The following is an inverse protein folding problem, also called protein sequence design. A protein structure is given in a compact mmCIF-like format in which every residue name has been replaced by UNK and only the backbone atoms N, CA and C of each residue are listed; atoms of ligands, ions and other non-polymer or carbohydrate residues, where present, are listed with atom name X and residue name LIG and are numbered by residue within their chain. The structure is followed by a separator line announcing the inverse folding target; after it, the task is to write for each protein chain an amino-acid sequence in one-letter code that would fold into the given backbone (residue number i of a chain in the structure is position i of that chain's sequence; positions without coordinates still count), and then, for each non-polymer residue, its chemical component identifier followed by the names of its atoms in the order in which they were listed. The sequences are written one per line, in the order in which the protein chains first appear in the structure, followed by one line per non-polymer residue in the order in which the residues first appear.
data_IF_332201831433
#
_entry.id   IF_332201831433
#
_cell.length_a   1.000
_cell.length_b   1.000
_cell.length_c   1.000
_cell.angle_alpha   90.00
_cell.angle_beta   90.00
_cell.angle_gamma   90.00
#
_symmetry.space_group_name_H-M   'P 1'
#
loop_
_entity.id
_entity.type
_entity.pdbx_description
1 polymer ?
#
# COMPACT_ATOMS: atom_id res chain seq x y z
N UNK A 1 -7.22 13.27 -4.36
CA UNK A 1 -7.40 14.78 -3.02
C UNK A 1 -5.45 14.93 -2.77
N UNK A 2 -5.25 14.34 -2.25
CA UNK A 2 -3.68 14.74 -1.56
C UNK A 2 -2.85 13.59 -1.79
N UNK A 3 -2.49 12.87 -1.10
CA UNK A 3 -1.79 11.74 -0.20
C UNK A 3 -2.22 10.57 -0.01
N UNK A 4 -3.16 10.18 -0.15
CA UNK A 4 -4.04 9.24 0.39
C UNK A 4 -5.16 8.56 -0.61
N UNK A 5 -6.14 7.56 0.11
CA UNK A 5 -6.86 6.73 -0.60
C UNK A 5 -7.92 6.24 -0.22
N UNK A 6 -8.84 6.45 -0.27
CA UNK A 6 -10.30 5.81 0.54
C UNK A 6 -10.76 4.49 -0.09
N UNK A 7 -11.41 3.36 0.68
CA UNK A 7 -11.94 2.16 0.42
C UNK A 7 -13.83 2.04 1.03
N UNK A 8 -14.64 2.53 -0.12
CA UNK A 8 -15.67 2.28 0.62
C UNK A 8 -16.62 0.71 0.03
N UNK A 9 -16.69 0.18 0.88
CA UNK A 9 -17.50 -1.14 1.09
C UNK A 9 -18.56 -1.17 0.73
N UNK A 10 -19.43 -1.13 -0.51
CA UNK A 10 -21.01 -0.71 -0.32
C UNK A 10 -21.97 -2.55 -0.43
N UNK A 11 -21.16 -3.69 0.10
CA UNK A 11 -21.81 -4.46 0.27
C UNK A 11 -22.98 -4.60 1.53
N UNK A 12 -24.15 -5.15 1.34
CA UNK A 12 -25.54 -4.98 2.75
C UNK A 12 -24.76 -5.89 3.92
N UNK A 13 -24.03 -7.11 3.60
CA UNK A 13 -23.13 -7.49 4.85
C UNK A 13 -22.38 -6.68 5.60
N UNK A 14 -21.74 -5.90 4.54
CA UNK A 14 -20.25 -4.82 5.28
C UNK A 14 -21.51 -3.64 5.92
N UNK A 15 -22.63 -3.10 5.24
CA UNK A 15 -23.30 -1.95 5.45
C UNK A 15 -23.88 -2.43 7.56
N UNK A 16 -24.27 -3.34 7.49
CA UNK A 16 -25.06 -3.84 9.07
C UNK A 16 -23.53 -4.93 9.59
N UNK A 17 -22.84 -4.48 9.27
CA UNK A 17 -21.44 -5.06 10.25
C UNK A 17 -21.45 -4.18 12.14
N UNK A 18 -21.83 -4.88 13.27
CA UNK A 18 -21.34 -3.88 14.34
C UNK A 18 -19.77 -3.21 14.90
N UNK A 19 -19.87 -2.84 15.13
CA UNK A 19 -18.60 -1.98 15.82
C UNK A 19 -17.64 -3.43 15.83
N UNK A 20 -17.87 -4.66 16.73
CA UNK A 20 -16.79 -5.08 17.05
C UNK A 20 -16.66 -5.96 15.54
N UNK A 21 -17.73 -5.96 14.67
CA UNK A 21 -17.29 -6.77 13.45
C UNK A 21 -16.39 -6.18 12.43
N UNK A 22 -16.71 -4.69 12.68
CA UNK A 22 -15.59 -3.91 12.14
C UNK A 22 -13.76 -3.76 12.57
N UNK A 23 -14.70 -4.30 13.69
CA UNK A 23 -12.88 -4.18 14.09
C UNK A 23 -12.01 -4.80 14.08
N UNK A 24 -12.99 -6.44 14.15
CA UNK A 24 -12.08 -8.15 13.50
C UNK A 24 -11.43 -7.53 12.18
N UNK A 25 -12.19 -7.24 11.24
CA UNK A 25 -11.61 -6.87 10.03
C UNK A 25 -10.38 -6.39 9.97
N UNK A 26 -10.75 -4.88 10.40
CA UNK A 26 -9.86 -3.95 10.67
C UNK A 26 -8.28 -4.60 11.19
N UNK A 27 -8.35 -4.85 12.52
CA UNK A 27 -7.21 -6.18 13.10
C UNK A 27 -7.11 -7.20 12.10
N UNK A 28 -7.87 -8.01 11.63
CA UNK A 28 -7.28 -9.03 10.71
C UNK A 28 -6.28 -8.56 9.49
N UNK A 29 -6.88 -7.25 8.85
CA UNK A 29 -5.72 -6.65 7.81
C UNK A 29 -4.89 -6.07 8.42
N UNK A 30 -4.80 -5.68 9.73
CA UNK A 30 -3.36 -4.29 9.98
C UNK A 30 -2.62 -5.72 10.88
N UNK A 31 -1.19 -5.89 9.70
CA UNK A 31 -0.08 -6.27 10.25
C UNK A 31 0.69 -5.34 10.82
N UNK A 32 0.70 -4.52 10.42
CA UNK A 32 2.03 -3.59 11.12
C UNK A 32 1.21 -2.66 12.25
N UNK A 33 1.51 -2.95 13.65
CA UNK A 33 1.17 -2.08 14.73
C UNK A 33 2.01 -1.78 15.22
N UNK A 34 2.45 -0.17 15.40
CA UNK A 34 3.38 0.41 16.17
C UNK A 34 5.06 -0.19 15.14
N UNK A 35 5.79 -0.47 15.72
CA UNK A 35 6.99 -1.00 15.81
C UNK A 35 7.03 -2.44 15.34
N UNK A 36 6.11 -3.27 15.35
CA UNK A 36 6.43 -4.76 14.84
C UNK A 36 5.34 -4.89 13.53
N UNK A 37 5.65 -5.83 13.12
CA UNK A 37 5.24 -6.61 11.68
C UNK A 37 4.93 -8.06 12.69
N UNK A 38 2.91 -8.49 12.37
CA UNK A 38 2.59 -9.42 12.85
C UNK A 38 2.72 -10.17 11.47
N UNK A 39 3.49 -11.30 11.73
CA UNK A 39 3.48 -12.18 10.49
C UNK A 39 2.83 -14.03 10.38
N UNK A 40 2.04 -13.51 11.78
CA UNK A 40 1.74 -15.14 12.68
C UNK A 40 0.39 -15.24 13.08
N UNK A 41 -0.59 -13.25 12.90
CA UNK A 41 -1.32 -13.42 12.53
C UNK A 41 -2.19 -13.05 13.99
N UNK A 42 -1.43 -12.90 15.06
CA UNK A 42 -1.85 -13.20 16.75
C UNK A 42 -1.87 -13.83 17.41
N UNK A 43 -1.59 -15.36 16.87
CA UNK A 43 -1.66 -17.07 17.42
C UNK A 43 -0.66 -16.91 18.18
N UNK A 44 -0.16 -16.73 19.57
CA UNK A 44 0.81 -16.95 19.98
C UNK A 44 1.82 -18.32 19.56
N UNK A 45 3.12 -18.06 19.86
CA UNK A 45 4.21 -18.93 19.75
C UNK A 45 3.85 -20.85 19.60
N UNK A 46 2.49 -20.94 19.39
CA UNK A 46 2.48 -22.60 19.71
C UNK A 46 2.83 -22.37 18.06
N UNK A 47 2.37 -22.09 16.47
CA UNK A 47 2.79 -22.29 15.50
C UNK A 47 3.21 -21.24 14.98
N UNK A 48 4.98 -21.58 14.39
CA UNK A 48 5.29 -20.28 13.41
C UNK A 48 5.39 -20.31 12.35
N UNK A 49 3.77 -20.68 12.02
CA UNK A 49 3.36 -20.73 10.55
C UNK A 49 3.11 -19.39 10.12
N UNK A 50 3.53 -18.85 9.01
CA UNK A 50 3.24 -17.42 8.48
C UNK A 50 1.46 -17.67 7.81
N UNK A 51 0.92 -16.96 8.52
CA UNK A 51 -0.25 -16.98 8.14
C UNK A 51 -0.66 -16.85 6.75
N UNK A 52 -1.71 -17.66 5.98
CA UNK A 52 -2.26 -17.48 4.67
C UNK A 52 -2.47 -15.80 3.59
N UNK A 53 -2.80 -15.14 4.67
CA UNK A 53 -3.21 -13.44 4.37
C UNK A 53 -1.55 -12.73 4.20
N UNK A 54 -0.59 -13.20 5.14
CA UNK A 54 1.07 -12.67 4.95
C UNK A 54 1.08 -12.92 3.57
N UNK A 55 1.54 -14.50 3.32
CA UNK A 55 2.15 -14.95 2.27
C UNK A 55 1.46 -14.15 0.89
N UNK A 56 -0.15 -13.87 0.77
CA UNK A 56 -0.61 -13.62 -0.70
C UNK A 56 -0.64 -12.12 -0.96
N UNK A 57 -0.58 -11.64 0.67
CA UNK A 57 0.43 -10.09 0.24
C UNK A 57 1.71 -9.99 0.23
N UNK A 58 2.30 -10.99 0.58
CA UNK A 58 3.80 -10.88 -0.05
C UNK A 58 4.06 -11.40 -1.42
N UNK A 59 3.53 -12.36 -1.90
CA UNK A 59 3.46 -12.17 -3.35
C UNK A 59 2.56 -11.27 -4.16
N UNK A 60 1.83 -10.59 -3.84
CA UNK A 60 1.06 -9.55 -4.43
C UNK A 60 2.45 -8.32 -4.72
N UNK A 61 3.23 -8.13 -3.29
CA UNK A 61 4.05 -7.14 -3.86
C UNK A 61 5.22 -7.95 -4.48
N UNK A 62 6.06 -8.82 -4.36
CA UNK A 62 6.56 -9.42 -5.06
C UNK A 62 6.47 -9.71 -6.68
N UNK A 63 5.19 -9.90 -7.00
CA UNK A 63 4.76 -10.40 -8.37
C UNK A 63 4.27 -9.30 -9.11
N UNK A 64 4.15 -8.30 -8.21
CA UNK A 64 3.55 -6.92 -9.19
C UNK A 64 4.30 -6.27 -10.18
N UNK A 65 5.91 -6.06 -10.06
CA UNK A 65 6.45 -5.95 -10.88
C UNK A 65 7.26 -4.15 -10.09
N UNK A 66 6.55 -3.93 -9.47
CA UNK A 66 6.76 -2.55 -8.70
C UNK A 66 8.26 -1.96 -7.49
N UNK A 67 8.08 -3.50 -6.66
CA UNK A 67 8.87 -3.78 -5.47
C UNK A 67 10.42 -3.49 -5.99
N UNK A 68 10.90 -4.13 -7.17
CA UNK A 68 12.37 -3.93 -7.64
C UNK A 68 12.52 -2.50 -7.80
N UNK A 69 11.89 -1.96 -8.39
CA UNK A 69 11.96 -0.21 -8.63
C UNK A 69 11.50 0.49 -7.69
N UNK A 70 10.83 0.60 -6.89
CA UNK A 70 10.74 0.68 -5.22
C UNK A 70 11.82 0.70 -4.52
N UNK A 71 12.62 -0.59 -4.23
CA UNK A 71 14.04 -1.02 -3.99
C UNK A 71 14.89 0.22 -4.24
N UNK A 72 15.39 0.38 -5.34
CA UNK A 72 16.32 1.19 -6.33
C UNK A 72 15.56 3.03 -5.84
N UNK A 73 14.43 3.32 -6.35
CA UNK A 73 13.84 4.53 -6.26
C UNK A 73 14.09 5.12 -4.47
N UNK A 74 13.52 4.54 -3.41
CA UNK A 74 13.92 4.44 -2.21
C UNK A 74 14.96 4.29 -1.24
N UNK A 75 16.12 4.07 -1.81
CA UNK A 75 17.39 3.68 -1.45
C UNK A 75 17.47 2.57 -0.58
N UNK A 76 16.57 1.65 -0.24
CA UNK A 76 16.36 0.84 0.93
C UNK A 76 17.38 -0.42 1.25
N UNK A 77 18.15 -0.35 0.02
CA UNK A 77 19.26 -1.23 0.26
C UNK A 77 21.04 -0.60 -0.15
N UNK A 78 20.61 0.66 -0.04
CA UNK A 78 21.99 1.79 -0.16
C UNK A 78 22.83 1.29 0.79
N UNK A 79 24.06 0.96 1.47
CA UNK A 79 25.19 0.56 2.12
C UNK A 79 24.76 0.62 3.32
N UNK A 80 24.44 2.09 4.08
CA UNK A 80 24.23 2.05 4.83
C UNK A 80 22.47 1.28 5.86
N UNK A 81 21.56 2.07 4.79
CA UNK A 81 20.30 1.22 5.17
C UNK A 81 20.43 -0.24 4.81
N UNK A 82 20.63 -0.91 4.07
CA UNK A 82 20.97 -2.26 4.04
C UNK A 82 21.74 -2.87 5.33
N UNK A 83 22.57 -2.19 5.89
CA UNK A 83 23.71 -2.45 7.28
C UNK A 83 22.13 -2.48 8.27
N UNK A 84 21.50 -0.95 8.19
CA UNK A 84 20.68 -0.83 9.14
C UNK A 84 19.24 -1.78 9.46
N UNK A 85 19.09 -2.27 8.45
CA UNK A 85 18.12 -3.67 8.66
C UNK A 85 18.93 -4.45 8.93
N UNK A 86 19.76 -5.32 8.53
CA UNK A 86 20.06 -6.14 9.39
C UNK A 86 20.00 -6.87 10.85
N UNK A 87 19.37 -5.13 11.53
CA UNK A 87 19.53 -5.31 12.61
C UNK A 87 17.91 -6.78 13.06
N UNK A 88 17.07 -6.37 12.15
CA UNK A 88 15.50 -7.20 12.25
C UNK A 88 16.01 -8.64 11.81
N UNK A 89 17.04 -9.07 11.73
CA UNK A 89 17.89 -10.87 11.54
C UNK A 89 17.90 -10.86 12.86
N UNK A 90 16.79 -11.73 13.56
CA UNK A 90 17.04 -12.41 14.78
C UNK A 90 18.35 -13.43 14.83
N UNK A 91 19.24 -14.09 14.02
CA UNK A 91 19.98 -14.97 13.50
C UNK A 91 21.33 -14.69 13.29
N UNK A 92 22.25 -14.75 14.35
CA UNK A 92 23.21 -13.62 14.35
C UNK A 92 24.30 -14.26 13.09
N UNK A 93 24.50 -15.63 12.99
CA UNK A 93 25.31 -15.96 11.99
C UNK A 93 24.85 -15.62 10.31
N UNK A 94 23.57 -15.80 10.18
CA UNK A 94 23.14 -15.29 8.97
C UNK A 94 23.41 -13.58 9.17
N UNK A 95 23.11 -13.00 9.88
CA UNK A 95 23.40 -11.43 10.00
C UNK A 95 24.96 -11.04 9.54
N UNK A 96 25.51 -11.49 10.13
CA UNK A 96 27.13 -11.77 10.11
C UNK A 96 27.39 -11.97 8.62
N UNK A 97 26.72 -13.04 7.90
CA UNK A 97 26.84 -13.52 6.72
C UNK A 97 26.11 -12.73 5.38
N UNK A 98 25.24 -11.70 6.09
CA UNK A 98 24.60 -10.62 5.44
C UNK A 98 25.26 -9.22 5.45
N UNK A 99 25.61 -9.05 6.60
CA UNK A 99 26.83 -8.00 6.45
C UNK A 99 27.74 -8.01 5.74
N UNK A 100 28.62 -9.14 5.81
CA UNK A 100 30.30 -9.33 4.93
C UNK A 100 30.19 -9.21 3.53
N UNK A 101 28.37 -10.17 3.37
CA UNK A 101 27.75 -9.84 1.53
C UNK A 101 27.48 -8.78 0.88
N UNK A 102 26.79 -7.85 2.04
CA UNK A 102 25.83 -6.35 1.62
C UNK A 102 27.34 -5.20 1.82
N UNK A 103 28.73 -5.52 1.99
CA UNK A 103 29.81 -4.93 1.85
C UNK A 103 30.57 -5.01 0.89
N UNK A 104 30.68 -6.37 0.73
CA UNK A 104 31.38 -6.92 -0.51
C UNK A 104 30.38 -6.74 -1.57
N UNK A 105 29.22 -5.97 -1.63
CA UNK A 105 28.39 -6.02 -3.24
C UNK A 105 28.20 -4.42 -3.36
N UNK A 106 28.55 -3.84 -4.55
CA UNK A 106 28.69 -2.79 -4.94
C UNK A 106 27.35 -1.45 -4.93
N UNK A 107 26.68 -2.19 -4.96
CA UNK A 107 25.17 -1.61 -5.48
C UNK A 107 24.06 -2.20 -4.83
N UNK A 108 22.76 -1.39 -4.30
CA UNK A 108 22.16 -1.45 -4.03
C UNK A 108 20.93 -2.78 -4.86
N UNK A 109 20.86 -2.63 -5.99
CA UNK A 109 20.45 -3.83 -7.15
C UNK A 109 21.00 -5.33 -6.89
N UNK A 110 22.29 -5.28 -7.13
CA UNK A 110 22.69 -6.39 -6.64
C UNK A 110 22.58 -6.84 -5.28
N UNK A 111 22.33 -6.37 -4.34
CA UNK A 111 21.96 -6.59 -2.64
C UNK A 111 20.46 -7.04 -3.02
N UNK A 112 19.58 -6.39 -3.74
CA UNK A 112 18.68 -6.77 -3.96
C UNK A 112 17.90 -8.35 -4.65
N UNK A 113 18.80 -8.31 -5.64
CA UNK A 113 19.13 -9.14 -6.07
C UNK A 113 19.70 -10.86 -5.40
N UNK A 114 20.62 -10.68 -4.72
CA UNK A 114 20.87 -11.37 -3.36
C UNK A 114 20.09 -12.10 -2.63
N UNK A 115 19.35 -11.27 -1.89
CA UNK A 115 18.07 -11.18 -1.13
C UNK A 115 17.27 -12.02 -1.76
N UNK A 116 16.86 -11.79 -2.89
CA UNK A 116 15.84 -12.53 -3.92
C UNK A 116 16.57 -13.83 -4.09
N UNK A 117 17.94 -13.99 -4.23
CA UNK A 117 18.50 -15.35 -4.51
C UNK A 117 18.68 -16.16 -3.28
N UNK A 118 18.60 -15.12 -1.97
CA UNK A 118 18.59 -16.12 -0.59
C UNK A 118 17.09 -17.08 -0.22
N UNK A 119 16.13 -16.21 -0.68
CA UNK A 119 14.82 -15.87 0.45
C UNK A 119 13.81 -16.44 -0.26
N UNK A 120 13.50 -16.06 -1.57
CA UNK A 120 12.66 -15.97 -2.46
C UNK A 120 12.30 -17.32 -2.58
N UNK A 121 11.79 -17.66 -3.03
CA UNK A 121 11.24 -19.63 -3.02
C UNK A 121 11.48 -19.59 -4.70
N UNK A 122 10.37 -18.81 -5.29
CA UNK A 122 10.06 -18.63 -6.90
C UNK A 122 11.07 -18.15 -7.49
N UNK A 123 12.06 -17.03 -7.33
CA UNK A 123 12.98 -16.46 -7.97
C UNK A 123 13.97 -17.51 -7.31
N UNK A 124 14.57 -18.03 -6.16
CA UNK A 124 15.27 -19.06 -6.83
C UNK A 124 15.28 -20.12 -7.45
N UNK A 125 13.93 -20.64 -7.71
CA UNK A 125 13.91 -21.90 -8.88
C UNK A 125 13.73 -21.34 -10.54
N UNK A 126 13.54 -19.82 -10.37
CA UNK A 126 14.03 -19.07 -11.94
C UNK A 126 15.34 -19.35 -11.82
N UNK A 127 16.32 -18.89 -10.91
CA UNK A 127 17.47 -18.86 -11.05
C UNK A 127 18.40 -20.08 -11.27
N UNK A 128 17.93 -21.67 -10.63
CA UNK A 128 18.46 -22.62 -10.48
C UNK A 128 18.32 -22.86 -11.83
N UNK A 129 17.18 -22.65 -12.43
CA UNK A 129 16.19 -23.29 -14.27
C UNK A 129 17.47 -22.76 -14.98
N UNK A 130 18.05 -21.21 -14.77
CA UNK A 130 19.08 -20.58 -15.13
C UNK A 130 20.48 -20.35 -15.50
N UNK A 131 21.02 -22.07 -14.78
CA UNK A 131 22.06 -22.35 -13.90
C UNK A 131 22.98 -21.60 -13.11
N UNK A 132 22.28 -20.06 -12.80
CA UNK A 132 22.96 -19.33 -11.67
C UNK A 132 24.03 -19.93 -10.28
N UNK A 133 24.30 -19.10 -9.58
CA UNK A 133 24.84 -19.58 -8.13
C UNK A 133 23.94 -18.95 -7.34
N UNK A 134 23.28 -19.89 -6.37
CA UNK A 134 22.04 -20.05 -5.19
C UNK A 134 23.22 -19.89 -4.19
N UNK A 135 23.00 -19.05 -3.04
CA UNK A 135 23.45 -19.07 -2.09
C UNK A 135 22.62 -20.21 -1.18
N UNK A 136 22.92 -20.59 -0.47
CA UNK A 136 22.34 -21.94 1.18
C UNK A 136 21.42 -20.99 1.14
N UNK A 137 20.29 -21.98 1.31
CA UNK A 137 18.85 -22.11 1.31
C UNK A 137 18.41 -21.87 2.89
N UNK A 138 18.16 -20.32 3.14
CA UNK A 138 17.74 -20.33 4.64
C UNK A 138 16.68 -21.33 5.10
N UNK A 139 17.01 -21.80 6.84
CA UNK A 139 15.82 -22.84 6.96
C UNK A 139 15.47 -21.68 8.30
N UNK A 140 14.32 -22.72 9.11
CA UNK A 140 13.90 -22.16 10.32
C UNK A 140 12.86 -20.53 10.35
N UNK A 141 12.98 -19.99 11.53
CA UNK A 141 12.51 -18.61 11.34
C UNK A 141 13.13 -17.95 10.40
N UNK A 142 14.19 -17.78 10.56
CA UNK A 142 14.97 -16.74 9.40
C UNK A 142 14.83 -16.90 8.07
N UNK A 143 13.90 -17.27 7.55
CA UNK A 143 13.30 -17.63 6.27
C UNK A 143 12.06 -16.45 5.96
N UNK A 144 11.91 -15.59 7.29
CA UNK A 144 10.92 -14.88 6.93
C UNK A 144 11.41 -13.61 6.92
N UNK A 145 13.23 -13.19 7.27
CA UNK A 145 13.53 -11.80 7.16
C UNK A 145 13.32 -11.27 5.51
N UNK A 146 13.33 -11.63 4.43
CA UNK A 146 12.99 -10.97 3.46
C UNK A 146 11.21 -10.88 3.17
N UNK A 147 11.20 -11.81 4.03
CA UNK A 147 9.06 -11.34 4.07
C UNK A 147 8.75 -9.80 4.81
N UNK A 148 9.26 -9.62 5.88
CA UNK A 148 9.38 -8.75 6.92
C UNK A 148 9.95 -8.05 6.12
N UNK A 149 10.76 -7.54 5.26
CA UNK A 149 11.83 -6.67 4.36
C UNK A 149 10.59 -5.98 4.02
N UNK A 150 9.74 -6.80 2.48
CA UNK A 150 8.77 -6.54 1.80
C UNK A 150 7.65 -5.90 2.43
N UNK A 151 7.29 -6.55 3.33
CA UNK A 151 5.64 -6.38 3.88
C UNK A 151 5.89 -4.56 4.68
N UNK A 152 7.02 -4.93 5.57
CA UNK A 152 7.74 -3.79 6.21
C UNK A 152 7.36 -2.54 5.41
N UNK A 153 8.04 -2.25 4.10
CA UNK A 153 8.01 -1.22 3.54
C UNK A 153 6.72 -0.90 2.47
N UNK A 154 6.32 -2.25 2.10
CA UNK A 154 5.06 -2.18 0.75
C UNK A 154 3.76 -2.12 1.69
N UNK A 155 3.68 -2.66 2.52
CA UNK A 155 2.09 -3.25 2.66
C UNK A 155 1.36 -1.87 3.81
N UNK A 156 0.06 -1.78 3.63
CA UNK A 156 -0.75 -0.41 3.60
C UNK A 156 -0.64 -0.33 5.34
N UNK A 157 -0.24 0.61 5.94
CA UNK A 157 -0.87 1.07 7.47
C UNK A 157 -2.13 1.30 6.76
N UNK A 158 -2.74 0.95 7.82
CA UNK A 158 -4.43 1.23 8.22
C UNK A 158 -4.41 1.98 9.34
N UNK A 159 -5.50 3.19 8.45
CA UNK A 159 -6.22 4.27 9.81
C UNK A 159 -7.20 3.32 10.90
N UNK A 160 -6.61 2.69 11.36
CA UNK A 160 -7.79 1.22 12.33
C UNK A 160 -9.13 2.16 12.47
N UNK A 161 -8.90 3.36 13.12
CA UNK A 161 -9.59 4.27 13.94
C UNK A 161 -10.92 4.77 12.95
N UNK A 162 -10.84 4.93 11.83
CA UNK A 162 -11.83 5.08 10.66
C UNK A 162 -12.43 3.77 10.43
N UNK A 163 -11.82 2.73 10.75
CA UNK A 163 -12.73 1.65 10.42
C UNK A 163 -13.58 0.82 11.19
N UNK A 164 -13.46 1.63 12.50
CA UNK A 164 -14.04 0.50 13.92
C UNK A 164 -15.52 1.17 14.43
N UNK A 165 -15.51 2.47 14.12
CA UNK A 165 -16.91 2.96 14.51
C UNK A 165 -18.15 3.39 13.28
N UNK A 166 -18.90 2.94 13.51
CA UNK A 166 -20.32 3.21 12.96
C UNK A 166 -20.17 4.66 12.50
N UNK A 167 -19.89 5.38 13.24
CA UNK A 167 -20.20 6.68 12.96
C UNK A 167 -19.21 8.01 12.73
N UNK A 168 -18.19 6.78 12.12
CA UNK A 168 -17.15 7.81 12.12
C UNK A 168 -17.07 8.38 10.48
N UNK A 169 -17.13 9.93 10.23
CA UNK A 169 -17.21 10.76 8.91
C UNK A 169 -15.87 10.37 7.95
N UNK A 170 -16.41 10.09 6.81
CA UNK A 170 -15.34 10.12 5.83
C UNK A 170 -15.74 11.18 4.92
N UNK A 171 -14.61 11.49 4.28
CA UNK A 171 -14.55 12.57 2.99
C UNK A 171 -15.42 11.98 1.87
N UNK A 172 -16.40 12.67 1.35
CA UNK A 172 -17.19 12.14 0.22
C UNK A 172 -16.21 12.42 -1.16
N UNK A 173 -16.82 11.10 -1.67
CA UNK A 173 -16.41 11.03 -3.34
C UNK A 173 -16.57 12.72 -3.88
N UNK A 174 -15.79 12.97 -4.75
CA UNK A 174 -16.02 14.13 -5.73
C UNK A 174 -15.52 15.34 -4.97
N UNK A 175 -15.46 15.49 -3.62
CA UNK A 175 -14.92 16.72 -2.93
C UNK A 175 -13.87 17.36 -3.42
N UNK A 176 -13.46 18.32 -3.21
CA UNK A 176 -12.35 19.14 -3.73
C UNK A 176 -11.70 19.26 -2.23
N UNK A 177 -10.18 19.28 -2.74
CA UNK A 177 -9.19 19.45 -1.08
C UNK A 177 -9.06 20.89 -1.47
N UNK A 178 -8.85 21.21 -0.23
CA UNK A 178 -8.67 22.91 -0.05
C UNK A 178 -7.24 23.26 -0.33
N UNK A 179 -6.31 22.57 -0.28
CA UNK A 179 -5.09 23.26 -0.28
C UNK A 179 -4.36 22.68 -1.75
N UNK A 180 -5.22 21.75 -2.01
CA UNK A 180 -4.73 21.34 -3.70
C UNK A 180 -5.21 21.72 -5.05
N UNK A 181 -6.46 21.84 -4.75
CA UNK A 181 -7.82 22.24 -5.86
C UNK A 181 -7.71 20.76 -6.48
N UNK A 182 -7.28 19.59 -6.03
CA UNK A 182 -7.51 18.57 -6.51
C UNK A 182 -9.29 18.32 -6.37
N UNK A 183 -9.90 17.03 -7.14
CA UNK A 183 -11.35 16.78 -6.84
C UNK A 183 -10.95 15.10 -6.42
N UNK A 184 -11.29 14.17 -5.65
CA UNK A 184 -11.27 13.60 -4.96
C UNK A 184 -12.28 12.23 -5.68
N UNK A 185 -11.47 11.94 -7.40
CA UNK A 185 -11.82 10.99 -7.86
C UNK A 185 -11.53 9.41 -7.81
N UNK A 186 -12.74 8.83 -7.83
CA UNK A 186 -13.51 7.21 -8.07
C UNK A 186 -12.01 7.05 -8.30
N UNK A 187 -11.18 5.56 -8.14
CA UNK A 187 -10.22 4.76 -8.71
C UNK A 187 -10.46 3.60 -9.30
N UNK A 188 -10.12 3.29 -10.77
CA UNK A 188 -10.72 2.19 -11.46
C UNK A 188 -9.39 1.39 -11.12
N UNK A 189 -9.58 0.05 -10.63
CA UNK A 189 -9.05 -0.85 -9.84
C UNK A 189 -8.31 -1.60 -10.90
N UNK A 190 -8.99 -1.94 -12.36
CA UNK A 190 -8.69 -2.33 -13.47
C UNK A 190 -6.99 -1.50 -13.88
N UNK A 191 -7.63 -0.53 -13.81
CA UNK A 191 -6.11 0.77 -14.64
C UNK A 191 -5.11 1.73 -13.76
N UNK A 192 -5.39 0.34 -12.35
CA UNK A 192 -4.79 1.70 -11.39
C UNK A 192 -3.03 1.77 -12.04
N UNK A 193 -2.44 1.24 -12.24
CA UNK A 193 -1.17 1.13 -13.16
C UNK A 193 -0.69 3.06 -13.99
N UNK A 194 -2.66 2.62 -14.88
CA UNK A 194 -2.14 4.20 -15.72
C UNK A 194 -2.95 5.56 -14.81
N UNK A 195 -2.84 5.33 -13.58
CA UNK A 195 -3.50 6.25 -12.80
C UNK A 195 -2.29 7.47 -11.84
N UNK A 196 -2.08 8.26 -13.06
CA UNK A 196 -0.89 9.20 -12.56
C UNK A 196 -1.57 10.29 -10.97
N UNK A 197 -0.87 10.41 -10.30
CA UNK A 197 -1.69 11.15 -8.92
C UNK A 197 -1.48 12.61 -9.11
N UNK A 198 -0.41 13.16 -10.10
CA UNK A 198 0.47 14.04 -11.25
C UNK A 198 -0.74 14.68 -11.38
N UNK A 199 -1.70 14.48 -11.89
CA UNK A 199 -2.47 14.75 -13.25
C UNK A 199 -4.52 14.33 -12.68
N UNK A 200 -4.36 14.41 -11.45
CA UNK A 200 -5.52 14.49 -10.69
C UNK A 200 -6.17 15.73 -11.48
N UNK A 201 -7.35 15.98 -12.02
CA UNK A 201 -8.48 17.08 -11.83
C UNK A 201 -8.68 18.35 -10.68
N UNK A 202 -8.45 19.29 -11.72
CA UNK A 202 -8.42 20.55 -10.24
C UNK A 202 -9.30 21.25 -10.43
N UNK A 203 -9.98 21.79 -9.66
CA UNK A 203 -11.29 22.78 -10.20
C UNK A 203 -10.76 24.09 -10.50
N UNK A 204 -9.97 24.81 -10.54
CA UNK A 204 -9.86 25.71 -11.40
C UNK A 204 -9.39 25.09 -12.67
N UNK A 205 -8.86 24.28 -13.04
CA UNK A 205 -8.60 23.78 -15.01
C UNK A 205 -10.06 23.54 -15.33
N UNK A 206 -11.17 22.45 -14.47
CA UNK A 206 -12.49 22.48 -14.95
C UNK A 206 -13.03 23.28 -15.25
N UNK A 207 -13.29 24.71 -14.35
CA UNK A 207 -13.72 26.01 -14.28
C UNK A 207 -12.79 26.22 -15.62
N UNK A 208 -12.06 26.85 -16.14
CA UNK A 208 -11.40 27.31 -17.33
C UNK A 208 -12.14 26.35 -18.80
N UNK A 209 -12.17 25.05 -18.33
CA UNK A 209 -12.18 24.32 -19.45
C UNK A 209 -14.11 24.37 -19.91
N UNK A 210 -15.22 24.50 -18.81
CA UNK A 210 -16.46 24.19 -18.51
C UNK A 210 -16.82 26.03 -19.20
N UNK A 211 -15.57 27.26 -19.11
CA UNK A 211 -16.17 28.81 -19.76
C UNK A 211 -15.56 28.52 -20.81
N UNK A 212 -15.03 27.46 -21.51
CA UNK A 212 -14.81 27.43 -22.79
C UNK A 212 -15.51 27.00 -23.95
N UNK A 213 -16.21 25.99 -23.27
CA UNK A 213 -16.88 24.96 -23.92
C UNK A 213 -18.61 25.33 -23.87
N UNK A 214 -19.04 26.17 -22.73
CA UNK A 214 -20.39 26.56 -22.92
C UNK A 214 -20.72 27.60 -23.33
N UNK A 215 -21.79 27.54 -24.21
CA UNK A 215 -22.09 28.90 -24.95
C UNK A 215 -22.82 29.61 -23.98
N UNK A 216 -22.74 30.88 -24.24
CA UNK A 216 -23.92 31.96 -23.49
C UNK A 216 -24.93 31.15 -23.01
N UNK A 217 -25.96 30.90 -24.17
CA UNK A 217 -27.47 30.09 -23.54
C UNK A 217 -27.38 29.28 -22.79
N UNK A 218 -25.89 27.89 -22.68
CA UNK A 218 -26.41 27.36 -21.59
C UNK A 218 -25.65 27.28 -20.24
N UNK A 219 -25.10 28.48 -20.42
CA UNK A 219 -24.95 29.52 -18.89
C UNK A 219 -26.12 29.63 -18.35
N UNK A 220 -26.73 30.41 -19.07
CA UNK A 220 -28.21 31.06 -18.61
C UNK A 220 -29.17 29.74 -17.47
N UNK A 221 -29.20 28.62 -18.73
CA UNK A 221 -29.81 27.74 -18.72
C UNK A 221 -29.39 26.99 -16.90
N UNK A 222 -28.13 26.21 -16.81
CA UNK A 222 -27.28 25.78 -15.59
C UNK A 222 -27.32 27.06 -14.14
N UNK A 223 -27.39 27.95 -14.93
CA UNK A 223 -28.05 29.16 -13.22
C UNK A 223 -29.30 28.99 -12.79
N UNK A 224 -30.14 28.80 -13.68
CA UNK A 224 -31.51 28.32 -13.43
C UNK A 224 -31.69 27.32 -13.04
N UNK A 225 -31.27 26.15 -13.25
CA UNK A 225 -30.96 24.48 -12.18
C UNK A 225 -30.34 24.79 -11.07
N UNK A 226 -29.07 25.26 -11.03
CA UNK A 226 -28.74 25.49 -9.62
C UNK A 226 -28.99 27.05 -8.88
N UNK A 227 -29.94 27.55 -8.99
CA UNK A 227 -30.44 28.81 -8.41
C UNK A 227 -32.00 27.85 -7.80
N UNK A 228 -32.67 27.15 -8.53
CA UNK A 228 -33.89 26.61 -7.79
C UNK A 228 -32.81 24.73 -6.92
N UNK A 229 -31.80 24.63 -6.99
CA UNK A 229 -31.37 23.52 -6.01
C UNK A 229 -30.65 24.21 -4.61
N UNK A 230 -30.48 25.49 -4.48
CA UNK A 230 -29.97 26.36 -3.45
C UNK A 230 -31.02 26.66 -2.68
N UNK A 231 -32.61 26.35 -2.68
CA UNK A 231 -33.56 26.87 -1.44
C UNK A 231 -34.15 25.19 -0.93
N UNK A 232 -33.64 24.52 0.10
CA UNK A 232 -34.04 23.88 0.91
C UNK A 232 -34.18 24.89 2.03
N UNK A 233 -35.23 25.18 1.95
CA UNK A 233 -35.98 26.69 2.39
C UNK A 233 -35.56 26.02 4.86
N UNK A 234 -35.21 26.65 5.18
CA UNK A 234 -35.03 26.55 6.53
C UNK A 234 -36.34 26.49 6.82
N UNK A 235 -36.92 25.52 6.60
CA UNK A 235 -38.67 25.82 8.17
C UNK A 235 -38.08 24.59 9.18
N UNK A 236 -38.29 23.99 9.45
CA UNK A 236 -38.40 23.58 11.19
C UNK A 236 -37.74 23.79 12.00
#
# INVERSE_FOLDING_TARGET
GRRGVHCWVGDEKARKLTNAGRSAVAEYLSLIVGEKLDINGGRGKKSPQVHPMVETAYRVAMDCGEMDAMVLEQGWLELDSALEILKYCEDEELRETLRTQFEEVDSADKRWQLLKRRFDDKYRQEMMKANQIIPEQVTGPSRNFLRWFVLWHAYPRLDVNVSTGLNHLLKSPFCIHPKTGNVAVPLDVSKIQDFDVTTCPRIDLLINELSKNVTEEELKENRKVLGNCCFFNEEI
#
